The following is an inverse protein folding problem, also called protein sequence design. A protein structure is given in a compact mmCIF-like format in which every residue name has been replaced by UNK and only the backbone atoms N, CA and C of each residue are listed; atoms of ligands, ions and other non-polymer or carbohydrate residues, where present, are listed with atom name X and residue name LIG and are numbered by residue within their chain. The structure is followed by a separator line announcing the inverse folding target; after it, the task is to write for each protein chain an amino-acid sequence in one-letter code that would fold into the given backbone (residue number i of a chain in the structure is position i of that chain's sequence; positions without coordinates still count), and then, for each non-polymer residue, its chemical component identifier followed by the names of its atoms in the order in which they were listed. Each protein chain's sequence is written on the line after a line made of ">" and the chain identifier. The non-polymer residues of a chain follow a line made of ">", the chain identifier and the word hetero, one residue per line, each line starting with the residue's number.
data_IF_750232580782
#
_entry.id   IF_750232580782
#
_cell.length_a   1.000
_cell.length_b   1.000
_cell.length_c   1.000
_cell.angle_alpha   90.00
_cell.angle_beta   90.00
_cell.angle_gamma   90.00
#
_symmetry.space_group_name_H-M   'P 1'
#
loop_
_entity.id
_entity.type
_entity.pdbx_description
1 polymer ?
#
# COMPACT_ATOMS: atom_id res chain seq x y z
N UNK A 1 12.26 16.66 -9.18
CA UNK A 1 12.12 15.17 -8.64
C UNK A 1 10.82 15.36 -7.63
N UNK A 2 10.03 14.78 -7.60
CA UNK A 2 8.67 14.49 -6.63
C UNK A 2 8.52 13.36 -6.10
N UNK A 3 8.51 13.11 -4.89
CA UNK A 3 8.37 12.30 -3.62
C UNK A 3 7.00 12.07 -2.93
N UNK A 4 6.63 10.52 -2.62
CA UNK A 4 5.02 11.05 -2.30
C UNK A 4 5.47 9.82 -1.23
N UNK A 5 4.73 10.39 -0.17
CA UNK A 5 4.81 9.58 1.13
C UNK A 5 3.31 8.91 1.41
N UNK A 6 3.19 7.71 1.88
CA UNK A 6 2.02 6.73 2.17
C UNK A 6 2.02 6.42 3.39
N UNK A 7 0.98 6.23 3.86
CA UNK A 7 0.81 5.78 5.35
C UNK A 7 0.64 4.37 4.80
N UNK A 8 1.19 2.95 5.44
CA UNK A 8 0.18 1.86 5.27
C UNK A 8 -1.12 1.74 5.60
N UNK A 9 -2.51 0.75 4.55
CA UNK A 9 -3.60 0.71 4.83
C UNK A 9 -3.62 0.33 6.63
N UNK A 10 -4.53 0.29 6.66
CA UNK A 10 -5.30 -0.50 8.11
C UNK A 10 -5.19 -1.46 8.65
N UNK A 11 -4.65 -1.73 9.40
CA UNK A 11 -4.15 -3.27 9.82
C UNK A 11 -4.59 -3.64 10.78
N UNK A 12 -4.69 -5.50 10.99
CA UNK A 12 -4.94 -6.14 12.20
C UNK A 12 -4.39 -5.30 13.50
N UNK A 13 -4.68 -5.20 14.95
CA UNK A 13 -4.49 -5.17 15.89
C UNK A 13 -3.51 -6.45 16.49
N UNK A 14 -1.97 -5.96 16.99
CA UNK A 14 -1.41 -6.86 17.40
C UNK A 14 -1.94 -7.88 18.13
N UNK A 15 -2.56 -7.92 18.48
CA UNK A 15 -3.21 -8.62 19.92
C UNK A 15 -4.33 -9.59 18.97
N UNK A 16 -4.80 -9.44 17.88
CA UNK A 16 -5.63 -10.54 16.74
C UNK A 16 -4.61 -11.25 16.01
N UNK A 17 -3.39 -10.23 15.46
CA UNK A 17 -2.16 -11.01 14.94
C UNK A 17 -0.84 -10.59 14.60
N UNK A 18 0.07 -10.87 14.97
CA UNK A 18 1.48 -10.51 15.90
C UNK A 18 1.80 -9.52 14.16
N UNK A 19 1.71 -10.54 12.88
CA UNK A 19 2.57 -9.95 11.89
C UNK A 19 1.97 -8.64 11.50
N UNK A 20 0.24 -8.69 11.83
CA UNK A 20 -0.64 -7.43 11.35
C UNK A 20 -0.13 -7.24 10.03
N UNK A 21 -1.30 -8.00 9.30
CA UNK A 21 -1.96 -8.37 8.12
C UNK A 21 -2.54 -6.93 7.85
N UNK A 22 -2.85 -6.62 6.76
CA UNK A 22 -4.22 -5.21 6.33
C UNK A 22 -5.47 -6.15 6.66
N UNK A 23 -6.31 -5.26 7.28
CA UNK A 23 -7.94 -5.67 7.16
C UNK A 23 -8.17 -5.65 6.06
N UNK A 24 -9.18 -6.64 5.65
CA UNK A 24 -10.35 -6.42 5.04
C UNK A 24 -10.95 -4.85 4.40
N UNK A 25 -10.95 -4.51 5.06
CA UNK A 25 -10.96 -3.12 4.91
C UNK A 25 -9.90 -1.65 4.36
N UNK A 26 -8.83 -2.48 5.06
CA UNK A 26 -7.00 -1.75 4.43
C UNK A 26 -7.42 -2.05 3.41
N UNK A 27 -7.55 -3.12 2.87
CA UNK A 27 -7.23 -3.79 1.47
C UNK A 27 -7.91 -3.02 0.33
N UNK A 28 -9.22 -2.98 0.98
CA UNK A 28 -10.16 -2.04 -0.08
C UNK A 28 -10.11 -0.46 -0.11
N UNK A 29 -9.67 0.45 0.92
CA UNK A 29 -9.11 1.57 1.13
C UNK A 29 -8.06 1.59 -0.08
N UNK A 30 -6.94 0.88 0.43
CA UNK A 30 -5.29 0.77 -0.39
C UNK A 30 -5.74 0.87 -1.97
N UNK A 31 -6.92 -0.17 -1.97
CA UNK A 31 -7.15 -0.01 -4.05
C UNK A 31 -8.05 0.86 -4.28
N UNK A 32 -9.15 1.48 -3.87
CA UNK A 32 -9.71 2.61 -4.16
C UNK A 32 -8.69 4.15 -3.66
N UNK A 33 -7.61 4.22 -2.97
CA UNK A 33 -6.74 5.00 -3.54
C UNK A 33 -5.95 5.21 -4.60
N UNK A 34 -5.29 3.87 -4.66
CA UNK A 34 -4.01 3.73 -5.82
C UNK A 34 -4.90 3.65 -7.23
N UNK A 35 -6.14 3.35 -7.23
CA UNK A 35 -7.34 3.53 -8.43
C UNK A 35 -7.38 5.11 -8.76
N UNK A 36 -7.93 5.80 -7.57
CA UNK A 36 -7.71 6.93 -7.92
C UNK A 36 -6.61 7.99 -7.75
N UNK A 37 -5.22 7.11 -7.92
CA UNK A 37 -4.09 7.70 -8.05
C UNK A 37 -3.57 7.58 -9.40
N UNK A 38 -4.36 6.47 -10.50
CA UNK A 38 -4.07 5.77 -11.64
C UNK A 38 -3.97 6.74 -12.84
N UNK A 39 -3.27 7.22 -13.42
CA UNK A 39 -2.89 8.17 -13.98
C UNK A 39 -2.74 9.57 -14.06
N UNK A 40 -3.00 10.20 -12.41
CA UNK A 40 -2.47 11.53 -11.94
C UNK A 40 -1.17 10.99 -11.56
N UNK A 41 -0.30 10.02 -11.19
CA UNK A 41 0.53 10.02 -10.75
C UNK A 41 1.76 8.81 -11.47
N UNK A 42 2.91 9.04 -11.88
CA UNK A 42 3.94 7.97 -12.61
C UNK A 42 4.83 7.86 -11.88
N UNK A 43 4.85 7.37 -10.97
CA UNK A 43 5.98 6.82 -9.79
C UNK A 43 6.79 5.77 -10.33
N UNK A 44 8.62 5.87 -10.58
CA UNK A 44 8.87 5.10 -10.95
C UNK A 44 9.28 4.00 -10.51
N UNK A 45 9.15 3.95 -9.30
CA UNK A 45 9.23 2.56 -8.21
C UNK A 45 8.51 3.65 -7.11
N UNK A 46 8.27 2.08 -6.40
CA UNK A 46 7.79 1.92 -5.00
C UNK A 46 8.82 1.67 -4.05
N UNK A 47 9.00 1.74 -2.60
CA UNK A 47 9.47 1.68 -1.84
C UNK A 47 8.88 1.49 -0.59
N UNK A 48 9.46 0.37 0.14
CA UNK A 48 8.34 0.35 1.40
C UNK A 48 9.01 -0.76 2.58
N UNK A 49 9.12 -0.43 3.93
CA UNK A 49 9.23 -1.17 4.96
C UNK A 49 9.28 -2.53 5.37
N UNK A 50 9.98 -3.43 5.93
CA UNK A 50 9.61 -4.80 6.00
C UNK A 50 8.52 -5.24 6.59
N UNK A 51 7.54 -4.07 7.13
CA UNK A 51 6.61 -4.55 7.97
C UNK A 51 5.48 -5.38 6.69
N UNK A 52 4.81 -6.38 7.30
CA UNK A 52 4.25 -7.39 6.49
C UNK A 52 2.66 -5.70 6.10
N UNK A 53 2.13 -5.15 6.67
CA UNK A 53 1.06 -4.34 6.25
C UNK A 53 1.65 -3.08 5.46
N UNK A 54 3.16 -2.72 5.56
CA UNK A 54 3.60 -1.61 4.51
C UNK A 54 3.81 -2.37 3.39
N UNK A 55 4.57 -3.62 2.98
CA UNK A 55 4.54 -4.44 1.86
C UNK A 55 3.01 -4.43 1.08
N UNK A 56 2.46 -4.92 1.73
CA UNK A 56 0.71 -5.69 1.42
C UNK A 56 0.32 -3.77 0.76
N UNK A 57 0.26 -2.85 1.17
CA UNK A 57 -0.08 -1.64 0.33
C UNK A 57 0.55 -1.49 -0.77
N UNK A 58 2.32 -1.91 -0.50
CA UNK A 58 2.82 -0.99 -1.68
C UNK A 58 3.25 -2.01 -3.12
N UNK A 59 2.76 -3.49 -2.73
CA UNK A 59 2.35 -4.15 -3.49
C UNK A 59 0.44 -4.58 -4.16
N UNK A 60 -0.70 -3.57 -3.38
CA UNK A 60 -1.55 -3.38 -4.44
C UNK A 60 -1.36 -2.29 -4.88
N UNK A 61 -0.39 -0.90 -4.55
CA UNK A 61 -0.24 0.16 -5.52
C UNK A 61 0.67 -0.28 -6.29
N UNK A 62 1.47 -1.08 -6.21
CA UNK A 62 2.14 -1.93 -7.18
C UNK A 62 1.30 -2.59 -8.98
N UNK A 63 0.76 -3.23 -8.08
CA UNK A 63 -0.30 -4.06 -9.28
C UNK A 63 -1.53 -2.70 -9.94
N UNK A 64 -1.72 -1.60 -9.52
CA UNK A 64 -2.71 -1.00 -9.91
C UNK A 64 -2.37 0.18 -10.78
N UNK A 65 -1.18 0.98 -10.33
CA UNK A 65 0.26 1.77 -10.90
C UNK A 65 1.21 1.18 -11.51
N UNK A 66 0.91 -0.10 -11.95
CA UNK A 66 1.47 -0.67 -12.95
C UNK A 66 3.11 -0.22 -13.07
N UNK A 67 3.55 -0.41 -12.01
CA UNK A 67 5.17 -0.35 -11.31
C UNK A 67 5.77 -1.03 -10.49
N UNK A 68 7.26 -1.58 -10.73
CA UNK A 68 7.38 -2.24 -9.15
C UNK A 68 8.04 -2.09 -7.75
N UNK A 69 7.57 -2.86 -7.09
CA UNK A 69 7.60 -2.56 -5.45
C UNK A 69 9.01 -3.08 -4.99
#
# INVERSE_FOLDING_TARGET
>A
MRIYLVQHAEAKPKEEDPERPLTEKGVLNAKKVAEFLKGKIKPSCIYHSDKLRAKQTAKIFSEILGVDE
#
